data_IF_123568262733
#
_entry.id   IF_123568262733
#
_cell.length_a   1.000
_cell.length_b   1.000
_cell.length_c   1.000
_cell.angle_alpha   90.00
_cell.angle_beta   90.00
_cell.angle_gamma   90.00
#
_symmetry.space_group_name_H-M   'P 1'
#
loop_
_entity.id
_entity.type
_entity.pdbx_description
1 polymer ?
#
# COMPACT_ATOMS: atom_id res chain seq x y z
N UNK A 1 17.58 0.93 23.32
CA UNK A 1 16.34 -0.33 23.14
C UNK A 1 15.06 0.52 22.69
N UNK A 2 14.47 1.15 21.55
CA UNK A 2 13.63 1.69 21.40
C UNK A 2 12.57 1.02 21.16
N UNK A 3 11.46 1.04 22.09
CA UNK A 3 10.44 0.02 22.44
C UNK A 3 9.47 -0.52 20.95
N UNK A 4 9.05 -1.83 20.68
CA UNK A 4 8.49 -1.85 19.55
C UNK A 4 7.29 -0.50 19.49
N UNK A 5 6.41 0.24 20.51
CA UNK A 5 5.35 1.15 20.52
C UNK A 5 6.25 2.14 19.71
N UNK A 6 7.23 2.52 19.36
CA UNK A 6 7.56 3.74 18.66
C UNK A 6 7.57 3.86 17.43
N UNK A 7 7.73 2.41 16.82
CA UNK A 7 7.64 1.93 15.40
C UNK A 7 6.42 2.43 15.04
N UNK A 8 5.39 1.72 15.49
CA UNK A 8 4.00 1.42 15.22
C UNK A 8 3.33 2.71 15.00
N UNK A 9 3.59 3.44 16.11
CA UNK A 9 3.11 5.06 16.41
C UNK A 9 3.34 5.80 15.08
N UNK A 10 4.76 5.51 14.02
CA UNK A 10 4.31 6.08 13.15
C UNK A 10 3.88 5.97 11.93
N UNK A 11 2.92 4.89 11.79
CA UNK A 11 1.89 4.77 10.75
C UNK A 11 1.39 5.49 10.35
N UNK A 12 1.02 5.73 8.86
CA UNK A 12 -0.28 6.70 8.45
C UNK A 12 -0.04 7.87 8.87
N UNK A 13 1.50 8.49 8.71
CA UNK A 13 1.41 10.11 8.45
C UNK A 13 0.43 10.95 9.70
N UNK A 14 0.71 10.13 11.11
CA UNK A 14 -0.20 10.35 11.90
C UNK A 14 -0.16 12.10 12.47
N UNK A 15 1.27 12.71 12.43
CA UNK A 15 1.42 14.04 12.23
C UNK A 15 1.52 14.69 10.94
N UNK A 16 1.60 14.09 9.60
CA UNK A 16 1.80 14.78 8.70
C UNK A 16 0.56 14.52 7.57
N UNK A 17 -0.60 14.63 7.90
CA UNK A 17 -2.28 14.60 7.27
C UNK A 17 -2.07 15.32 6.29
N UNK A 18 -1.82 15.15 4.79
CA UNK A 18 -1.24 15.57 3.74
C UNK A 18 -2.17 15.44 2.70
N UNK A 19 -2.90 16.57 1.81
CA UNK A 19 -3.83 16.55 0.73
C UNK A 19 -5.01 16.08 0.87
N UNK A 20 -5.16 15.37 -0.21
CA UNK A 20 -6.29 14.09 -0.19
C UNK A 20 -6.27 13.57 0.70
N UNK A 21 -5.09 12.24 1.35
CA UNK A 21 -4.96 11.58 2.42
C UNK A 21 -5.46 12.47 3.98
N UNK A 22 -4.99 13.80 4.01
CA UNK A 22 -5.71 14.51 5.03
C UNK A 22 -7.17 14.59 5.42
N UNK A 23 -8.01 15.14 3.98
CA UNK A 23 -9.34 15.01 3.41
C UNK A 23 -10.11 13.46 4.18
N UNK A 24 -9.37 12.80 3.48
CA UNK A 24 -10.06 11.21 4.25
C UNK A 24 -9.99 11.20 4.88
N UNK A 25 -8.54 11.04 5.86
CA UNK A 25 -8.67 11.30 7.72
C UNK A 25 -9.46 11.99 7.98
N UNK A 26 -9.76 13.26 8.15
CA UNK A 26 -10.27 14.27 8.41
C UNK A 26 -12.19 13.62 8.32
N UNK A 27 -12.51 12.84 7.42
CA UNK A 27 -13.75 12.65 6.92
C UNK A 27 -13.98 11.22 7.66
N UNK A 28 -12.94 10.43 8.37
CA UNK A 28 -12.85 9.77 9.11
C UNK A 28 -13.24 9.80 10.71
N UNK A 29 -12.43 10.87 10.94
CA UNK A 29 -13.25 11.96 12.63
C UNK A 29 -14.39 12.39 12.32
N UNK A 30 -14.66 12.82 11.15
CA UNK A 30 -16.34 13.52 10.74
C UNK A 30 -17.12 12.60 11.24
N UNK A 31 -17.08 11.08 11.02
CA UNK A 31 -18.32 9.85 10.54
C UNK A 31 -17.64 9.40 12.37
N UNK A 32 -16.45 9.26 12.70
CA UNK A 32 -16.59 8.27 14.45
C UNK A 32 -16.48 9.14 15.34
N UNK A 33 -16.31 10.34 15.22
CA UNK A 33 -16.37 11.64 16.19
C UNK A 33 -15.37 11.98 16.44
N UNK A 34 -14.27 11.27 16.40
CA UNK A 34 -12.72 11.85 17.39
C UNK A 34 -11.97 11.10 16.43
N UNK A 35 -10.43 11.49 16.42
CA UNK A 35 -9.59 11.04 16.18
C UNK A 35 -9.28 9.64 17.29
N UNK A 36 -9.70 9.91 18.82
CA UNK A 36 -9.32 8.84 19.53
C UNK A 36 -9.99 7.86 19.13
N UNK A 37 -11.29 8.03 18.60
CA UNK A 37 -12.21 6.90 18.20
C UNK A 37 -11.70 5.72 17.40
N UNK A 38 -10.56 6.58 16.60
CA UNK A 38 -9.89 5.76 15.20
C UNK A 38 -8.59 5.10 16.02
N UNK A 39 -7.91 5.12 17.15
CA UNK A 39 -6.87 4.74 17.75
C UNK A 39 -7.16 3.29 18.45
N UNK A 40 -7.68 2.36 17.82
CA UNK A 40 -8.52 1.33 18.30
C UNK A 40 -7.42 0.08 18.66
N UNK A 41 -6.54 -0.14 17.88
CA UNK A 41 -5.20 -0.88 17.84
C UNK A 41 -3.92 -0.39 17.68
N UNK A 42 -3.39 -1.09 17.79
CA UNK A 42 -1.25 -0.95 17.68
C UNK A 42 -1.02 -0.86 16.62
N UNK A 43 -1.40 -1.42 15.74
CA UNK A 43 -0.34 -1.34 14.15
C UNK A 43 -0.58 0.41 13.52
N UNK A 44 -2.45 1.07 13.69
CA UNK A 44 -1.98 2.11 13.60
C UNK A 44 -2.75 2.95 14.90
N UNK A 45 -2.69 4.71 14.54
CA UNK A 45 -3.33 5.50 14.91
C UNK A 45 -4.81 5.67 14.22
N UNK A 46 -4.87 5.19 13.31
CA UNK A 46 -5.73 5.40 12.01
C UNK A 46 -6.42 4.24 11.64
N UNK A 47 -7.22 3.27 12.57
CA UNK A 47 -8.07 2.19 11.97
C UNK A 47 -9.29 2.49 11.87
N UNK A 48 -10.03 2.12 10.69
CA UNK A 48 -11.13 2.17 10.35
C UNK A 48 -11.75 1.09 9.60
N UNK A 49 -13.17 0.60 9.57
CA UNK A 49 -14.02 -0.39 8.72
C UNK A 49 -13.35 -0.12 6.75
N UNK A 50 -13.36 -0.81 6.55
CA UNK A 50 -13.04 -0.63 4.76
C UNK A 50 -14.22 -0.36 4.02
N UNK A 51 -15.78 -0.31 4.79
CA UNK A 51 -16.99 -0.03 3.69
C UNK A 51 -16.81 1.23 4.37
N UNK A 52 -16.42 1.74 5.12
CA UNK A 52 -16.61 3.50 5.46
C UNK A 52 -15.72 4.14 4.80
N UNK A 53 -14.06 3.48 5.00
CA UNK A 53 -13.16 4.36 4.03
C UNK A 53 -13.51 3.93 2.21
N UNK A 54 -14.24 3.21 1.80
CA UNK A 54 -14.77 2.93 0.74
C UNK A 54 -15.70 3.75 0.70
N UNK A 55 -16.53 3.91 1.38
CA UNK A 55 -17.64 5.01 0.89
C UNK A 55 -16.99 6.67 1.15
N UNK A 56 -16.23 6.62 1.82
CA UNK A 56 -15.86 8.05 2.11
C UNK A 56 -15.12 8.27 0.74
N UNK A 57 -14.08 7.40 -0.07
CA UNK A 57 -13.31 7.64 -1.78
C UNK A 57 -14.46 7.85 -2.70
N UNK A 58 -15.38 7.20 -2.40
CA UNK A 58 -16.65 7.49 -3.55
C UNK A 58 -17.46 8.49 -3.20
N UNK A 59 -17.55 9.12 -2.15
CA UNK A 59 -17.80 10.32 -2.28
C UNK A 59 -16.87 11.89 -2.35
N UNK A 60 -15.84 11.30 -2.54
CA UNK A 60 -15.04 12.21 -2.68
C UNK A 60 -15.04 12.57 -4.24
N UNK A 61 -14.96 11.15 -4.93
CA UNK A 61 -14.84 11.35 -6.52
C UNK A 61 -15.91 11.72 -6.48
N UNK A 62 -17.44 11.88 -6.24
CA UNK A 62 -18.67 12.18 -6.61
C UNK A 62 -18.99 13.66 -6.21
N UNK A 63 -17.90 14.74 -5.37
CA UNK A 63 -18.22 16.01 -5.51
C UNK A 63 -17.27 16.67 -6.71
N UNK A 64 -16.98 15.86 -7.78
CA UNK A 64 -15.30 16.20 -8.45
C UNK A 64 -16.28 16.13 -9.96
N UNK A 65 -16.78 17.86 -9.83
CA UNK A 65 -17.57 17.88 -11.74
C UNK A 65 -17.29 17.24 -12.91
N UNK A 66 -15.90 17.26 -12.93
CA UNK A 66 -14.90 16.77 -13.98
C UNK A 66 -14.07 15.17 -14.19
N UNK A 67 -14.45 14.52 -12.69
CA UNK A 67 -14.23 13.13 -12.65
C UNK A 67 -15.73 12.50 -13.20
N UNK A 68 -15.16 11.53 -14.12
CA UNK A 68 -16.35 10.18 -14.48
C UNK A 68 -15.85 8.52 -14.08
N UNK A 69 -16.44 8.50 -13.14
CA UNK A 69 -15.78 6.94 -12.32
C UNK A 69 -16.46 5.73 -12.73
N UNK A 70 -15.91 4.94 -13.65
CA UNK A 70 -16.31 3.90 -14.20
C UNK A 70 -15.53 2.50 -13.61
N UNK A 71 -16.80 2.05 -12.85
CA UNK A 71 -16.78 0.63 -12.17
C UNK A 71 -16.93 -0.65 -12.99
N UNK A 72 -16.42 -1.48 -13.01
CA UNK A 72 -16.30 -2.91 -13.30
C UNK A 72 -16.17 -2.86 -14.85
N UNK A 73 -14.89 -1.69 -15.07
CA UNK A 73 -13.83 -1.99 -16.22
C UNK A 73 -12.93 -2.30 -16.25
N UNK A 74 -12.69 -3.15 -17.16
CA UNK A 74 -10.98 -4.15 -17.06
C UNK A 74 -10.68 -3.85 -18.34
N UNK A 75 -9.30 -3.29 -18.12
CA UNK A 75 -8.19 -2.93 -18.68
C UNK A 75 -7.48 -4.05 -19.86
N UNK A 76 -7.69 -3.66 -21.04
CA UNK A 76 -7.36 -4.83 -22.29
C UNK A 76 -6.16 -4.57 -22.88
N UNK A 77 -6.19 -3.06 -23.33
CA UNK A 77 -4.94 -2.33 -24.29
C UNK A 77 -4.52 -1.10 -24.24
N UNK A 78 -3.41 -1.01 -23.76
CA UNK A 78 -3.51 0.74 -24.45
C UNK A 78 -1.97 0.51 -25.65
N UNK A 79 -2.36 2.05 -26.74
CA UNK A 79 -1.44 2.23 -27.56
C UNK A 79 -1.12 3.69 -27.85
N UNK A 80 -0.01 4.22 -27.85
CA UNK A 80 0.37 5.55 -28.12
C UNK A 80 -0.03 6.27 -29.25
N UNK A 81 -0.48 7.16 -29.42
CA UNK A 81 -0.68 8.16 -30.49
C UNK A 81 0.16 8.83 -30.57
N UNK A 82 -0.10 9.81 -31.70
CA UNK A 82 0.71 10.94 -31.68
C UNK A 82 0.68 12.22 -31.11
N UNK A 83 -1.22 12.19 -30.17
CA UNK A 83 -1.20 13.40 -29.48
C UNK A 83 -1.52 12.56 -27.77
N UNK A 84 -1.83 11.44 -27.90
CA UNK A 84 -1.51 10.87 -26.03
C UNK A 84 -1.38 9.22 -26.27
N UNK A 85 -2.32 8.87 -25.67
CA UNK A 85 -3.22 7.30 -25.61
C UNK A 85 -4.26 6.90 -26.21
N UNK A 86 -4.17 5.89 -26.79
CA UNK A 86 -5.68 5.15 -26.57
C UNK A 86 -5.94 3.96 -26.00
N UNK A 87 -6.99 4.01 -25.00
CA UNK A 87 -7.01 2.91 -23.97
C UNK A 87 -8.49 2.18 -24.36
N UNK A 88 -8.54 0.65 -24.10
CA UNK A 88 -9.27 -0.33 -24.70
C UNK A 88 -9.36 -1.26 -23.29
N UNK A 89 -10.58 -1.17 -23.02
CA UNK A 89 -11.45 -1.27 -21.71
C UNK A 89 -12.41 -2.14 -21.93
N UNK A 90 -12.69 -3.41 -21.14
CA UNK A 90 -14.08 -3.73 -21.35
C UNK A 90 -15.05 -3.89 -19.88
N UNK A 91 -16.42 -3.32 -20.10
CA UNK A 91 -16.76 -2.58 -19.70
C UNK A 91 -18.28 -3.81 -19.52
N UNK A 92 -17.87 -4.22 -18.60
CA UNK A 92 -19.36 -5.52 -18.62
C UNK A 92 -19.47 -6.19 -20.06
N UNK A 93 -18.64 -6.67 -20.45
CA UNK A 93 -18.64 -7.49 -21.59
C UNK A 93 -18.68 -6.88 -22.86
N UNK A 94 -18.62 -5.36 -22.75
CA UNK A 94 -18.33 -4.37 -24.26
C UNK A 94 -17.11 -3.76 -23.88
N UNK A 95 -16.47 -3.75 -25.48
CA UNK A 95 -15.19 -3.12 -25.28
C UNK A 95 -15.87 -1.48 -25.72
N UNK A 96 -14.87 -0.61 -24.93
CA UNK A 96 -15.00 0.98 -25.11
C UNK A 96 -13.66 1.08 -25.17
N UNK A 97 -13.91 2.35 -26.32
CA UNK A 97 -12.26 3.05 -26.39
C UNK A 97 -12.59 4.34 -25.74
N UNK A 98 -11.29 4.38 -25.25
CA UNK A 98 -10.77 6.13 -24.50
C UNK A 98 -9.90 6.78 -25.19
N UNK A 99 -9.99 7.98 -25.60
CA UNK A 99 -8.68 8.59 -25.89
C UNK A 99 -8.46 10.05 -24.98
N UNK A 100 -6.79 9.88 -24.52
CA UNK A 100 -6.34 10.80 -23.15
C UNK A 100 -5.03 11.11 -24.05
N UNK A 101 -5.18 12.83 -23.46
CA UNK A 101 -3.18 13.45 -23.22
C UNK A 101 -2.39 12.38 -22.69
N UNK A 102 -2.33 12.40 -21.71
CA UNK A 102 -2.32 11.56 -20.71
C UNK A 102 -2.69 10.34 -19.84
N UNK A 103 -2.13 9.31 -19.70
CA UNK A 103 -2.29 8.00 -19.06
C UNK A 103 -1.86 8.36 -17.72
N UNK A 104 -2.59 7.82 -16.61
CA UNK A 104 -1.86 7.42 -15.29
C UNK A 104 -1.90 6.23 -14.99
N UNK A 105 -1.23 5.21 -14.87
CA UNK A 105 -1.40 4.08 -13.90
C UNK A 105 -0.96 4.03 -12.80
N UNK A 106 -2.25 3.56 -11.66
CA UNK A 106 -2.96 3.44 -10.08
C UNK A 106 -3.10 1.97 -10.33
N UNK A 107 -2.96 1.14 -10.88
CA UNK A 107 -3.32 -0.45 -10.83
C UNK A 107 -2.32 -1.02 -10.25
N UNK A 108 -2.75 -1.71 -9.72
CA UNK A 108 -2.22 -2.65 -8.20
C UNK A 108 -1.09 -2.99 -8.35
N UNK A 109 -0.54 -3.74 -9.20
CA UNK A 109 0.52 -4.29 -10.20
C UNK A 109 1.40 -3.78 -11.19
N UNK A 110 0.79 -2.44 -11.43
CA UNK A 110 1.36 -1.87 -12.45
C UNK A 110 0.96 -2.87 -14.49
N UNK A 111 0.26 -3.26 -14.13
CA UNK A 111 -0.21 -3.75 -15.50
C UNK A 111 -0.52 -3.04 -16.70
N UNK A 112 -0.76 -1.83 -16.15
CA UNK A 112 -1.36 -0.70 -17.91
C UNK A 112 0.53 -0.15 -17.83
N UNK A 113 1.44 0.18 -17.16
CA UNK A 113 2.66 0.44 -17.36
C UNK A 113 3.26 -0.56 -18.22
N UNK A 114 3.15 -1.70 -17.76
CA UNK A 114 3.58 -3.21 -18.53
C UNK A 114 3.14 -3.17 -20.02
N UNK A 115 1.83 -3.04 -20.17
CA UNK A 115 1.28 -2.81 -21.62
C UNK A 115 1.42 -1.71 -22.33
N UNK A 116 2.42 -0.78 -21.65
CA UNK A 116 2.56 0.35 -22.29
C UNK A 116 4.49 0.60 -22.74
N UNK A 117 5.21 -1.06 -22.46
CA UNK A 117 6.05 -0.89 -22.62
C UNK A 117 7.15 -0.09 -21.80
N UNK A 118 6.54 0.21 -20.85
CA UNK A 118 7.24 0.72 -19.72
C UNK A 118 8.73 -0.66 -19.37
N UNK A 119 9.99 -0.13 -18.72
CA UNK A 119 10.63 -1.39 -18.15
C UNK A 119 10.62 -1.38 -16.15
N UNK A 120 10.74 -1.78 -16.28
CA UNK A 120 10.28 -2.31 -14.74
C UNK A 120 11.63 -3.22 -14.17
N UNK A 121 11.38 -3.32 -12.61
CA UNK A 121 12.44 -4.01 -11.75
C UNK A 121 10.96 -5.00 -10.85
N UNK A 122 10.90 -6.15 -10.56
CA UNK A 122 10.21 -7.44 -9.73
C UNK A 122 11.41 -7.69 -8.37
N UNK A 123 10.97 -8.03 -7.36
CA UNK A 123 11.71 -8.71 -6.06
C UNK A 123 12.69 -8.01 -5.69
N UNK A 124 14.08 -8.49 -5.44
CA UNK A 124 15.17 -8.56 -4.70
C UNK A 124 16.42 -8.15 -5.30
N UNK A 125 16.81 -6.76 -5.23
CA UNK A 125 17.85 -6.04 -6.18
C UNK A 125 19.48 -6.62 -5.80
N UNK A 126 19.96 -6.80 -6.31
CA UNK A 126 21.97 -6.74 -5.84
C UNK A 126 22.41 -5.54 -5.20
N UNK A 127 22.74 -5.66 -3.97
CA UNK A 127 23.15 -4.52 -2.90
C UNK A 127 24.36 -3.75 -4.04
N UNK A 128 25.17 -4.57 -5.14
CA UNK A 128 26.40 -4.23 -5.72
C UNK A 128 25.86 -3.19 -6.87
N UNK A 129 25.16 -3.62 -6.75
CA UNK A 129 24.10 -2.56 -8.45
C UNK A 129 23.17 -1.28 -8.32
N UNK A 130 22.17 -1.98 -7.08
CA UNK A 130 21.20 -0.93 -6.42
C UNK A 130 22.24 0.35 -5.56
N UNK A 131 23.75 -0.11 -4.70
CA UNK A 131 24.59 0.99 -3.95
C UNK A 131 23.41 0.45 -2.65
N UNK A 132 22.97 0.23 -2.03
CA UNK A 132 21.84 -0.01 -1.01
C UNK A 132 22.78 -1.34 -0.06
N UNK A 133 23.39 -0.78 1.26
CA UNK A 133 23.50 -1.82 1.85
C UNK A 133 22.71 -2.80 2.70
N UNK A 134 21.73 -2.23 2.52
CA UNK A 134 20.32 -3.67 2.97
C UNK A 134 20.10 -4.33 1.65
N UNK A 135 20.13 -4.08 0.67
CA UNK A 135 19.44 -4.93 -0.53
C UNK A 135 20.28 -6.40 -0.46
N UNK A 136 19.65 -7.45 -1.36
CA UNK A 136 20.15 -8.25 -1.34
C UNK A 136 21.73 -9.03 -1.96
N UNK A 137 22.19 -10.05 -1.76
CA UNK A 137 23.36 -10.21 -2.83
C UNK A 137 23.25 -10.27 -4.38
N UNK A 138 22.03 -10.75 -4.85
CA UNK A 138 21.79 -11.05 -5.88
C UNK A 138 20.65 -10.28 -6.11
N UNK A 139 19.94 -10.20 -7.92
CA UNK A 139 18.48 -10.18 -8.31
C UNK A 139 18.08 -11.17 -8.04
N UNK A 140 16.81 -11.37 -7.92
CA UNK A 140 15.86 -12.44 -8.10
C UNK A 140 14.59 -12.09 -7.54
N UNK A 141 13.46 -12.32 -8.08
CA UNK A 141 12.03 -12.01 -8.17
C UNK A 141 11.60 -12.35 -7.08
N UNK A 142 11.78 -12.73 -6.04
CA UNK A 142 10.90 -13.11 -5.01
C UNK A 142 10.45 -11.62 -4.13
N UNK A 143 9.19 -11.76 -3.70
CA UNK A 143 8.69 -10.83 -3.43
C UNK A 143 8.01 -10.83 -2.16
N UNK A 144 7.51 -9.43 -1.73
CA UNK A 144 6.97 -9.52 -0.21
C UNK A 144 5.51 -10.88 -0.95
N UNK A 145 4.77 -11.04 0.61
CA UNK A 145 4.02 -12.08 1.00
C UNK A 145 2.66 -11.16 0.63
N UNK A 146 1.89 -12.00 0.05
CA UNK A 146 0.09 -11.06 -0.25
C UNK A 146 -0.62 -11.69 1.13
N UNK A 147 -1.74 -10.72 1.74
CA UNK A 147 -2.97 -11.49 2.42
C UNK A 147 -4.05 -11.01 1.58
N UNK A 148 -5.57 -12.03 1.94
CA UNK A 148 -6.46 -11.58 2.21
C UNK A 148 -7.40 -10.84 3.57
N UNK A 149 -6.78 -9.73 4.02
CA UNK A 149 -6.94 -9.23 5.20
C UNK A 149 -8.79 -9.56 5.22
N UNK A 150 -8.81 -10.27 5.74
CA UNK A 150 -10.40 -10.59 6.40
C UNK A 150 -10.26 -9.72 7.64
N UNK A 151 -11.49 -8.96 7.93
CA UNK A 151 -12.72 -8.61 8.47
C UNK A 151 -13.36 -9.88 9.17
N UNK A 152 -13.16 -9.67 10.54
CA UNK A 152 -13.11 -10.31 11.71
C UNK A 152 -14.86 -9.85 12.53
N UNK A 153 -15.68 -9.64 12.99
CA UNK A 153 -16.74 -8.97 13.64
C UNK A 153 -16.93 -9.87 15.15
N UNK A 154 -16.82 -9.63 16.04
CA UNK A 154 -17.61 -9.78 17.71
C UNK A 154 -19.11 -10.20 17.41
N UNK A 155 -19.76 -11.54 17.12
CA UNK A 155 -20.96 -11.70 16.93
C UNK A 155 -21.23 -11.40 18.91
N UNK A 156 -20.91 -12.04 19.75
CA UNK A 156 -20.77 -11.78 21.39
C UNK A 156 -20.62 -13.11 21.92
N UNK A 157 -20.40 -13.28 23.30
CA UNK A 157 -20.23 -14.12 24.04
C UNK A 157 -20.73 -15.90 23.56
N UNK A 158 -22.12 -15.56 23.29
CA UNK A 158 -22.31 -16.73 22.96
C UNK A 158 -23.28 -17.11 21.55
N UNK A 159 -22.40 -16.34 20.68
CA UNK A 159 -22.32 -16.84 18.89
C UNK A 159 -21.13 -17.74 18.74
N UNK A 160 -21.86 -18.73 17.94
CA UNK A 160 -21.24 -19.60 17.45
C UNK A 160 -20.63 -19.57 15.46
N UNK A 161 -20.36 -18.96 15.53
CA UNK A 161 -19.59 -18.51 13.89
C UNK A 161 -18.74 -18.99 13.17
N UNK A 162 -18.15 -20.64 14.24
CA UNK A 162 -17.78 -21.18 13.40
C UNK A 162 -17.70 -21.99 11.78
N UNK A 163 -16.66 -21.72 11.23
CA UNK A 163 -16.62 -22.32 9.35
C UNK A 163 -16.66 -24.13 9.38
N UNK A 164 -16.76 -24.01 8.44
CA UNK A 164 -16.91 -25.62 8.11
C UNK A 164 -15.74 -25.92 8.28
N UNK A 165 -14.80 -27.07 8.21
CA UNK A 165 -13.03 -27.23 8.20
C UNK A 165 -13.00 -27.21 6.99
N UNK A 166 -12.04 -26.25 6.08
CA UNK A 166 -11.50 -26.02 4.96
C UNK A 166 -10.66 -27.37 5.00
N UNK A 167 -10.61 -27.62 3.66
CA UNK A 167 -9.70 -28.84 2.34
C UNK A 167 -8.62 -28.68 2.98
N UNK A 168 -7.70 -29.81 3.01
CA UNK A 168 -6.70 -29.85 3.92
C UNK A 168 -5.70 -29.09 4.59
N UNK A 169 -6.61 -28.50 5.77
CA UNK A 169 -6.50 -27.94 6.71
C UNK A 169 -5.61 -28.75 7.80
N UNK A 170 -3.85 -27.83 7.99
CA UNK A 170 -3.17 -28.11 9.03
C UNK A 170 -3.05 -27.32 9.76
N UNK A 171 -3.23 -27.48 11.20
CA UNK A 171 -3.18 -27.00 12.09
C UNK A 171 -1.55 -26.46 12.39
N UNK A 172 -0.76 -27.31 12.18
CA UNK A 172 1.21 -26.67 12.16
C UNK A 172 1.65 -25.23 11.57
N UNK A 173 0.70 -25.35 10.45
CA UNK A 173 0.93 -23.85 9.80
C UNK A 173 0.59 -22.54 10.88
N UNK A 174 0.28 -22.58 12.06
CA UNK A 174 -0.46 -22.11 12.56
C UNK A 174 0.16 -21.88 14.33
N UNK A 175 0.76 -22.67 14.31
CA UNK A 175 1.06 -23.03 16.13
C UNK A 175 1.73 -21.76 16.68
N UNK A 176 2.60 -21.02 15.93
CA UNK A 176 3.26 -19.78 16.58
C UNK A 176 2.87 -18.71 15.94
N UNK A 177 1.34 -18.86 15.64
CA UNK A 177 1.13 -17.20 15.06
C UNK A 177 0.71 -16.83 16.51
N UNK A 178 0.39 -16.85 17.59
CA UNK A 178 0.14 -16.72 18.79
C UNK A 178 1.21 -17.46 20.01
N UNK A 179 1.28 -16.97 21.38
CA UNK A 179 2.02 -17.80 22.22
C UNK A 179 0.96 -18.95 22.25
N UNK A 180 1.65 -20.29 22.07
CA UNK A 180 0.46 -21.56 22.01
C UNK A 180 1.61 -22.76 22.78
N UNK A 181 1.23 -23.93 23.92
CA UNK A 181 1.99 -25.21 23.69
C UNK A 181 2.67 -25.36 22.94
N UNK A 182 1.74 -25.57 21.15
CA UNK A 182 2.64 -26.19 20.41
C UNK A 182 3.12 -25.08 19.20
N UNK A 183 3.47 -23.84 20.05
CA UNK A 183 4.84 -23.22 19.63
C UNK A 183 6.39 -23.94 20.03
N UNK A 184 6.99 -24.40 19.19
CA UNK A 184 7.89 -24.98 19.43
C UNK A 184 9.79 -24.35 18.73
N UNK A 185 8.87 -23.31 17.89
CA UNK A 185 10.18 -22.38 17.39
C UNK A 185 10.88 -21.73 18.58
N UNK A 186 12.19 -21.68 18.72
CA UNK A 186 13.44 -21.11 19.82
C UNK A 186 13.35 -19.58 19.45
N UNK A 187 13.41 -19.71 18.17
CA UNK A 187 13.32 -17.83 17.81
C UNK A 187 12.67 -16.81 17.41
N UNK A 188 10.97 -17.67 16.99
CA UNK A 188 9.93 -16.95 17.10
C UNK A 188 9.75 -16.10 18.82
N UNK A 189 9.52 -15.29 18.59
CA UNK A 189 8.75 -14.77 20.22
C UNK A 189 7.14 -14.39 20.17
N UNK A 190 6.43 -15.34 20.16
CA UNK A 190 5.18 -14.77 19.43
C UNK A 190 4.14 -14.19 20.65
N UNK A 191 3.49 -13.43 20.32
CA UNK A 191 2.82 -12.82 21.10
C UNK A 191 1.18 -13.28 21.88
N UNK A 192 1.15 -12.70 22.96
CA UNK A 192 -0.29 -13.29 23.45
C UNK A 192 -1.36 -13.23 22.48
N UNK A 193 -2.56 -13.92 22.70
CA UNK A 193 -3.16 -14.12 21.48
C UNK A 193 -4.52 -12.25 21.27
N UNK A 194 -4.72 -12.09 23.10
CA UNK A 194 -5.17 -10.46 23.13
C UNK A 194 -4.39 -9.58 22.59
N UNK A 195 -2.96 -9.62 22.07
CA UNK A 195 -2.56 -8.69 21.76
C UNK A 195 -2.43 -8.77 20.27
N UNK A 196 -2.26 -10.37 19.58
CA UNK A 196 -2.44 -10.31 18.23
C UNK A 196 -3.86 -9.60 17.58
N UNK A 197 -5.10 -10.19 18.91
CA UNK A 197 -6.29 -9.19 18.53
C UNK A 197 -6.72 -8.08 18.29
N UNK A 198 -5.29 -7.41 19.04
CA UNK A 198 -5.31 -5.67 19.59
C UNK A 198 -4.37 -5.20 18.57
N UNK A 199 -4.08 -5.88 17.64
CA UNK A 199 -3.20 -5.67 16.44
C UNK A 199 -3.67 -4.71 15.06
N UNK A 200 -5.04 -5.30 14.67
CA UNK A 200 -6.23 -4.74 13.88
C UNK A 200 -7.46 -4.46 14.14
N UNK A 201 -7.14 -4.21 15.83
CA UNK A 201 -9.24 -3.67 16.15
C UNK A 201 -9.45 -2.39 15.60
N UNK A 202 -10.72 -2.60 14.82
CA UNK A 202 -11.54 -1.72 14.49
C UNK A 202 -12.35 -0.89 15.48
N UNK A 203 -12.73 -0.13 15.35
CA UNK A 203 -14.52 0.61 15.80
C UNK A 203 -15.71 -0.77 15.83
N UNK A 204 -16.40 -0.47 16.37
CA UNK A 204 -17.41 -1.59 16.23
C UNK A 204 -17.47 -3.09 16.48
N UNK A 205 -16.75 -3.67 16.98
CA UNK A 205 -16.34 -4.72 17.98
C UNK A 205 -16.02 -5.73 16.70
N UNK A 206 -14.98 -5.38 15.41
CA UNK A 206 -14.27 -5.49 14.49
C UNK A 206 -12.83 -5.77 14.67
N UNK A 207 -12.57 -6.82 13.72
CA UNK A 207 -10.90 -7.12 13.77
C UNK A 207 -10.17 -7.06 12.02
N UNK A 208 -9.18 -6.32 11.94
CA UNK A 208 -8.71 -6.76 10.63
C UNK A 208 -7.65 -7.97 11.05
N UNK A 209 -7.65 -9.04 10.42
CA UNK A 209 -6.89 -10.25 10.69
C UNK A 209 -5.88 -9.94 9.29
N UNK A 210 -4.36 -9.49 9.42
CA UNK A 210 -3.28 -9.11 8.84
C UNK A 210 -2.39 -9.61 9.02
N UNK A 211 -1.93 -10.66 9.66
CA UNK A 211 -0.95 -11.11 10.50
C UNK A 211 -0.10 -12.37 9.93
N UNK A 212 1.34 -11.19 10.05
CA UNK A 212 2.66 -12.29 9.27
C UNK A 212 3.31 -13.47 9.63
N UNK A 213 3.21 -13.88 11.47
CA UNK A 213 3.78 -14.65 11.85
C UNK A 213 2.75 -15.67 11.72
N UNK A 214 3.25 -16.93 10.98
CA UNK A 214 2.74 -18.23 10.81
C UNK A 214 0.93 -17.78 10.74
N UNK A 215 0.45 -17.17 10.45
CA UNK A 215 -0.88 -16.37 10.31
C UNK A 215 -1.58 -16.38 8.73
N UNK A 216 -1.91 -15.15 8.10
CA UNK A 216 -3.03 -15.58 6.82
C UNK A 216 -2.14 -14.99 6.08
N UNK A 217 -0.71 -14.30 6.02
CA UNK A 217 0.18 -14.37 5.07
C UNK A 217 0.55 -15.53 4.03
N UNK A 218 0.42 -15.08 2.94
CA UNK A 218 0.49 -16.51 1.77
C UNK A 218 1.66 -15.76 0.44
N UNK A 219 2.73 -16.69 -0.05
CA UNK A 219 3.71 -16.18 -0.86
C UNK A 219 3.25 -16.86 -1.88
N UNK A 220 3.35 -15.91 -2.80
CA UNK A 220 3.37 -16.03 -4.63
C UNK A 220 3.75 -15.18 -5.19
N UNK A 221 4.69 -15.13 -6.27
CA UNK A 221 4.62 -14.44 -7.46
C UNK A 221 3.63 -14.44 -8.03
N UNK A 222 2.82 -13.69 -8.05
CA UNK A 222 1.36 -13.53 -9.49
C UNK A 222 1.80 -12.78 -10.38
N UNK A 223 3.11 -11.25 -10.30
CA UNK A 223 2.83 -10.36 -11.05
C UNK A 223 3.16 -10.58 -12.89
N UNK A 224 3.64 -11.94 -12.91
CA UNK A 224 3.82 -12.08 -14.08
C UNK A 224 2.90 -13.14 -14.92
N UNK A 225 2.04 -13.83 -14.05
CA UNK A 225 1.11 -14.57 -14.51
C UNK A 225 -0.02 -14.26 -15.02
N UNK A 226 -0.49 -15.02 -16.09
CA UNK A 226 -1.79 -14.77 -16.41
C UNK A 226 -3.12 -15.07 -15.24
N UNK A 227 -4.01 -13.98 -16.15
CA UNK A 227 -5.19 -14.27 -15.57
C UNK A 227 -5.78 -15.35 -14.53
N UNK A 228 -6.36 -16.82 -15.34
CA UNK A 228 -5.90 -17.85 -14.91
C UNK A 228 -4.92 -18.32 -13.91
N UNK A 229 -3.51 -18.50 -14.34
CA UNK A 229 -2.84 -18.79 -12.78
C UNK A 229 -2.90 -17.01 -11.51
N UNK A 230 -2.92 -16.01 -12.30
CA UNK A 230 -3.81 -15.49 -10.83
C UNK A 230 -4.34 -15.86 -10.05
N UNK A 231 -5.93 -16.25 -10.76
CA UNK A 231 -6.92 -16.71 -10.23
C UNK A 231 -6.88 -17.78 -9.43
N UNK A 232 -6.01 -18.95 -9.88
CA UNK A 232 -5.89 -20.01 -9.20
C UNK A 232 -4.74 -19.54 -7.58
N UNK A 233 -3.52 -18.89 -7.77
CA UNK A 233 -3.25 -18.46 -6.69
C UNK A 233 -3.78 -18.30 -5.53
N UNK A 234 -4.73 -16.69 -6.07
CA UNK A 234 -4.82 -16.17 -5.02
C UNK A 234 -6.78 -16.99 -4.37
N UNK A 235 -6.85 -17.84 -5.26
CA UNK A 235 -7.74 -19.14 -4.33
C UNK A 235 -7.20 -19.28 -3.21
N UNK A 236 -6.10 -20.09 -3.61
CA UNK A 236 -4.68 -20.61 -2.26
C UNK A 236 -4.90 -19.66 -1.11
N UNK A 237 -4.21 -18.42 -1.91
CA UNK A 237 -4.15 -17.33 -0.69
C UNK A 237 -5.74 -16.88 -0.19
N UNK A 238 -6.54 -16.99 -0.21
CA UNK A 238 -7.94 -16.80 0.44
C UNK A 238 -8.51 -18.54 0.86
N UNK A 239 -7.91 -19.46 0.75
CA UNK A 239 -7.89 -20.73 1.27
C UNK A 239 -7.12 -20.40 2.48
N UNK A 240 -6.09 -19.84 2.63
CA UNK A 240 -5.04 -19.61 3.68
C UNK A 240 -5.61 -18.91 5.03
N UNK A 241 -6.11 -17.97 4.30
CA UNK A 241 -6.92 -17.06 5.66
C UNK A 241 -7.97 -17.15 5.98
N UNK A 242 -8.64 -18.65 5.13
CA UNK A 242 -9.86 -19.39 5.84
C UNK A 242 -9.58 -20.40 7.04
N UNK A 243 -8.39 -20.90 6.56
CA UNK A 243 -7.96 -21.93 7.26
C UNK A 243 -7.20 -21.40 9.01
N UNK A 244 -6.89 -19.94 8.88
CA UNK A 244 -6.46 -18.90 9.86
C UNK A 244 -7.30 -18.90 10.39
N UNK A 245 -8.91 -18.78 9.92
CA UNK A 245 -9.89 -18.14 11.19
C UNK A 245 -10.16 -19.60 11.65
N UNK A 246 -10.52 -20.76 10.71
CA UNK A 246 -10.85 -21.91 11.14
C UNK A 246 -10.02 -22.33 12.43
N UNK A 247 -8.65 -22.26 12.92
CA UNK A 247 -7.51 -22.53 13.42
C UNK A 247 -7.80 -21.51 14.61
N UNK A 248 -8.15 -19.90 14.68
CA UNK A 248 -8.45 -19.15 15.85
C UNK A 248 -10.22 -19.63 16.39
N UNK A 249 -10.96 -20.54 15.78
CA UNK A 249 -12.14 -20.77 16.32
C UNK A 249 -12.27 -22.14 17.13
N UNK A 250 -11.44 -22.69 16.25
CA UNK A 250 -11.36 -24.08 16.92
C UNK A 250 -10.22 -24.64 18.44
N UNK A 251 -9.32 -23.97 17.88
CA UNK A 251 -7.70 -24.12 18.10
C UNK A 251 -7.27 -23.08 19.74
N UNK A 252 -7.81 -21.74 19.07
CA UNK A 252 -7.81 -20.86 20.02
C UNK A 252 -9.13 -20.40 20.98
N UNK A 253 -10.39 -21.41 20.46
CA UNK A 253 -11.61 -21.20 21.33
C UNK A 253 -12.35 -19.54 20.49
N UNK A 254 -12.11 -19.12 19.95
CA UNK A 254 -12.78 -17.57 19.78
C UNK A 254 -14.10 -18.17 18.56
N UNK A 255 -14.96 -19.09 19.01
CA UNK A 255 -16.06 -19.18 18.27
C UNK A 255 -16.99 -17.97 18.27
N UNK A 256 -16.93 -16.92 19.08
CA UNK A 256 -17.69 -16.07 18.51
C UNK A 256 -17.35 -14.95 17.35
N UNK A 257 -16.14 -14.92 16.62
CA UNK A 257 -15.43 -14.51 15.88
C UNK A 257 -15.96 -15.21 14.54
N UNK A 258 -16.29 -14.32 13.01
CA UNK A 258 -16.94 -14.63 12.52
C UNK A 258 -16.45 -13.54 11.59
N UNK A 259 -16.20 -13.72 9.81
CA UNK A 259 -16.80 -12.60 8.67
C UNK A 259 -17.44 -12.26 9.11
N UNK A 260 -17.06 -10.73 9.05
CA UNK A 260 -18.27 -9.40 9.08
C UNK A 260 -18.74 -9.10 7.83
N UNK A 261 -20.40 -9.67 8.06
CA UNK A 261 -21.26 -9.68 7.03
C UNK A 261 -21.40 -8.36 6.57
N UNK A 262 -21.06 -7.23 6.19
CA UNK A 262 -21.01 -5.59 6.39
C UNK A 262 -20.09 -5.12 5.90
N UNK A 263 -19.25 -5.91 5.63
CA UNK A 263 -17.75 -4.82 5.55
C UNK A 263 -17.29 -5.22 3.41
N UNK A 264 -17.43 -6.31 2.95
CA UNK A 264 -17.10 -6.91 1.71
C UNK A 264 -18.13 -7.21 0.87
N UNK A 265 -18.76 -6.62 -0.22
CA UNK A 265 -20.01 -7.12 -1.15
C UNK A 265 -19.70 -8.43 -1.69
N UNK A 266 -18.84 -9.08 -1.62
CA UNK A 266 -18.46 -10.14 -1.87
C UNK A 266 -19.49 -11.60 -1.10
N UNK A 267 -19.70 -13.19 -2.12
CA UNK A 267 -20.49 -13.80 -1.75
C UNK A 267 -19.40 -14.65 -0.28
N UNK A 268 -17.76 -14.23 -0.62
CA UNK A 268 -17.18 -15.30 0.35
C UNK A 268 -16.98 -14.19 1.60
N UNK A 269 -17.49 -13.33 1.82
CA UNK A 269 -16.84 -12.04 2.92
C UNK A 269 -15.97 -11.37 3.00
N UNK A 270 -15.02 -11.75 1.87
CA UNK A 270 -13.59 -11.36 1.35
C UNK A 270 -13.50 -10.62 0.81
N UNK A 271 -12.17 -9.72 0.60
CA UNK A 271 -11.82 -8.37 -0.06
C UNK A 271 -11.60 -8.75 -1.39
N UNK A 272 -12.40 -7.98 -2.56
CA UNK A 272 -11.94 -8.28 -4.21
C UNK A 272 -10.36 -9.07 -4.53
N UNK A 273 -9.49 -8.13 -3.90
CA UNK A 273 -8.57 -8.32 -3.91
C UNK A 273 -7.36 -8.46 -2.41
N UNK A 274 -6.21 -9.51 -2.82
CA UNK A 274 -5.36 -9.21 -1.42
C UNK A 274 -4.97 -7.57 -0.90
N UNK A 275 -4.24 -7.72 0.13
CA UNK A 275 -3.23 -6.79 0.19
C UNK A 275 -2.05 -7.22 -0.34
N UNK A 276 -1.45 -5.97 -1.16
CA UNK A 276 -0.44 -7.23 -2.40
C UNK A 276 0.80 -5.61 -1.82
N UNK A 277 1.76 -6.44 -1.30
CA UNK A 277 2.74 -5.49 -0.72
C UNK A 277 4.07 -5.01 -1.60
N UNK A 278 3.83 -6.04 -2.91
CA UNK A 278 4.81 -5.31 -4.18
C UNK A 278 4.14 -5.64 -4.86
N UNK A 279 4.94 -4.92 -6.53
CA UNK A 279 4.25 -5.15 -7.81
C UNK A 279 5.67 -4.56 -8.62
N UNK A 280 5.46 -4.55 -10.06
CA UNK A 280 6.56 -3.59 -10.94
C UNK A 280 6.81 -2.45 -10.59
N UNK A 281 8.04 -2.12 -10.14
CA UNK A 281 8.27 -0.59 -9.78
C UNK A 281 9.34 -0.08 -11.19
N UNK A 282 9.19 0.41 -11.56
CA UNK A 282 9.08 1.44 -13.22
C UNK A 282 10.37 1.48 -13.27
N UNK A 283 11.53 1.32 -14.18
CA UNK A 283 12.43 2.15 -14.46
C UNK A 283 12.18 3.73 -14.80
N UNK A 284 12.59 4.69 -13.38
CA UNK A 284 11.76 6.04 -13.98
C UNK A 284 12.77 6.74 -13.76
N UNK A 285 12.32 8.18 -14.22
CA UNK A 285 13.82 9.31 -14.23
C UNK A 285 14.70 9.65 -13.35
N UNK A 286 13.61 8.78 -11.94
CA UNK A 286 14.57 8.65 -10.48
C UNK A 286 14.40 7.87 -9.99
N UNK A 287 15.26 7.23 -9.85
CA UNK A 287 15.47 5.59 -8.77
C UNK A 287 15.89 6.04 -7.51
N UNK A 288 14.20 6.40 -6.63
CA UNK A 288 14.48 6.55 -4.93
C UNK A 288 15.06 5.19 -4.34
N UNK A 289 16.30 5.54 -3.39
CA UNK A 289 16.52 4.53 -2.57
C UNK A 289 16.97 4.52 -1.48
N UNK A 290 17.36 3.99 -0.52
CA UNK A 290 17.26 3.63 1.25
C UNK A 290 18.58 5.15 1.38
N UNK A 291 19.89 5.16 0.35
CA UNK A 291 20.42 6.35 0.60
C UNK A 291 20.23 7.95 1.25
N UNK A 292 19.11 7.98 0.03
CA UNK A 292 18.46 9.10 -0.44
C UNK A 292 17.30 9.63 0.72
N UNK A 293 16.80 8.18 1.69
CA UNK A 293 16.85 8.34 2.84
C UNK A 293 16.99 8.66 4.23
N UNK A 294 18.03 8.13 4.01
CA UNK A 294 19.12 8.25 5.51
C UNK A 294 20.08 9.10 5.35
N UNK A 295 20.68 10.13 4.04
CA UNK A 295 21.51 11.17 4.15
C UNK A 295 20.70 11.91 3.00
N UNK A 296 19.71 12.45 3.24
CA UNK A 296 18.94 13.35 2.20
C UNK A 296 19.66 14.54 1.51
N UNK A 297 20.17 14.93 2.38
CA UNK A 297 21.30 16.52 2.37
C UNK A 297 22.39 16.10 1.77
N UNK A 298 22.69 14.78 1.14
CA UNK A 298 23.95 14.37 0.59
C UNK A 298 23.60 14.79 -0.69
N UNK A 299 22.11 14.64 -1.30
CA UNK A 299 21.37 14.44 -2.52
C UNK A 299 20.88 15.82 -2.75
N UNK A 300 20.69 16.79 -3.86
CA UNK A 300 19.82 17.82 -4.30
C UNK A 300 18.12 17.24 -4.24
N UNK A 301 17.99 16.06 -4.49
CA UNK A 301 16.85 15.19 -4.78
C UNK A 301 15.95 15.19 -3.90
N UNK A 302 16.34 15.78 -2.50
CA UNK A 302 14.87 16.01 -1.52
C UNK A 302 14.22 17.37 -1.43
N UNK A 303 15.02 18.06 -2.42
CA UNK A 303 14.45 19.79 -3.25
C UNK A 303 13.10 19.08 -3.81
N UNK A 304 12.77 18.22 -4.52
CA UNK A 304 12.08 17.65 -5.59
C UNK A 304 10.50 16.48 -5.06
N UNK A 305 10.92 17.03 -3.57
CA UNK A 305 9.87 15.64 -3.21
C UNK A 305 8.37 16.35 -3.11
N UNK A 306 7.30 15.77 -3.39
CA UNK A 306 5.80 15.67 -3.77
C UNK A 306 4.99 14.80 -3.00
N UNK A 307 5.16 14.22 -1.64
CA UNK A 307 4.60 13.22 -0.78
C UNK A 307 6.06 13.11 0.44
N UNK A 308 5.30 12.84 1.39
CA UNK A 308 5.88 13.00 2.63
C UNK A 308 5.74 11.10 3.68
N UNK A 309 6.29 11.05 3.94
CA UNK A 309 6.31 9.23 5.06
C UNK A 309 7.32 9.38 6.17
N UNK A 310 7.04 8.95 6.70
CA UNK A 310 7.16 8.34 7.94
C UNK A 310 7.19 6.93 8.53
N UNK A 311 6.59 6.00 7.67
CA UNK A 311 6.75 4.22 7.99
C UNK A 311 8.40 3.92 7.54
N UNK A 312 8.69 3.21 9.00
CA UNK A 312 10.03 2.15 8.58
C UNK A 312 10.08 1.45 7.28
N UNK A 313 11.18 1.02 6.81
CA UNK A 313 11.43 -0.22 6.19
C UNK A 313 10.63 -1.13 6.88
N UNK A 314 9.50 -1.82 5.60
CA UNK A 314 8.53 -3.27 6.37
C UNK A 314 9.14 -4.20 5.43
N UNK A 315 9.67 -5.26 5.51
CA UNK A 315 8.68 -6.46 4.33
C UNK A 315 8.75 -7.49 5.11
N UNK A 316 7.51 -8.31 3.99
CA UNK A 316 7.01 -9.54 4.58
C UNK A 316 7.47 -11.09 3.85
N UNK A 317 8.21 -11.28 4.11
CA UNK A 317 8.81 -12.63 3.05
C UNK A 317 8.79 -14.01 4.21
N UNK A 318 7.76 -14.18 5.62
CA UNK A 318 7.93 -14.86 6.38
C UNK A 318 6.96 -15.79 5.62
N UNK A 319 5.94 -16.03 5.09
CA UNK A 319 5.54 -17.13 4.44
C UNK A 319 6.60 -17.74 2.75
N UNK A 320 7.85 -16.93 3.04
CA UNK A 320 8.55 -17.59 1.50
C UNK A 320 9.10 -19.22 1.71
N UNK A 321 8.91 -19.55 1.08
CA UNK A 321 9.61 -21.36 2.14
C UNK A 321 11.46 -21.32 2.14
N UNK A 322 12.50 -20.45 1.40
CA UNK A 322 13.41 -20.62 1.43
C UNK A 322 13.80 -19.71 2.06
N UNK A 323 14.06 -19.31 3.17
CA UNK A 323 14.16 -18.16 4.17
C UNK A 323 15.82 -17.94 4.11
N UNK A 324 16.74 -19.10 3.56
CA UNK A 324 18.17 -19.19 3.39
C UNK A 324 18.63 -17.96 2.17
N UNK A 325 18.03 -17.97 1.05
CA UNK A 325 18.04 -16.74 0.46
C UNK A 325 17.69 -15.22 0.09
N UNK A 326 17.16 -15.16 1.61
CA UNK A 326 16.60 -13.97 2.34
C UNK A 326 17.44 -13.30 3.17
N UNK A 327 18.70 -13.82 3.83
CA UNK A 327 19.67 -13.92 4.72
C UNK A 327 20.55 -12.49 4.73
N UNK A 328 20.59 -12.21 3.30
CA UNK A 328 20.94 -10.81 3.21
C UNK A 328 20.86 -10.00 3.40
N UNK A 329 19.19 -10.01 3.37
CA UNK A 329 18.35 -8.74 3.19
C UNK A 329 18.78 -8.19 4.74
N UNK A 330 18.93 -6.91 5.14
CA UNK A 330 18.80 -6.24 6.48
C UNK A 330 17.86 -4.76 6.42
N UNK A 331 17.32 -4.86 7.22
CA UNK A 331 16.65 -3.35 7.65
C UNK A 331 16.68 -2.84 8.79
N UNK A 332 17.21 -1.10 8.64
CA UNK A 332 17.33 -0.77 9.50
C UNK A 332 16.32 0.59 10.04
N UNK A 333 16.73 1.05 11.12
CA UNK A 333 15.32 2.84 11.91
C UNK A 333 15.56 3.49 10.28
N UNK A 334 14.78 3.90 9.37
CA UNK A 334 14.45 5.51 8.90
C UNK A 334 14.04 6.67 9.32
N UNK A 335 14.99 7.94 9.21
CA UNK A 335 14.18 8.60 9.59
C UNK A 335 12.82 9.21 8.31
N UNK A 336 11.26 9.73 8.92
CA UNK A 336 10.58 10.29 8.08
C UNK A 336 11.52 10.94 6.54
N UNK A 337 10.51 11.11 5.36
CA UNK A 337 11.40 11.16 4.62
C UNK A 337 10.38 11.63 3.23
N UNK A 338 11.12 12.31 1.95
CA UNK A 338 9.65 13.05 1.26
C UNK A 338 10.19 12.10 -0.19
N UNK A 339 9.31 11.82 -0.59
CA UNK A 339 9.61 11.08 -2.02
C UNK A 339 9.39 11.79 -3.36
N UNK A 340 10.33 11.95 -4.30
CA UNK A 340 10.55 12.72 -5.06
C UNK A 340 9.97 12.61 -6.61
N UNK A 341 9.57 13.89 -7.18
CA UNK A 341 8.56 13.47 -8.10
C UNK A 341 8.96 13.37 -9.03
N UNK A 342 10.34 12.96 -9.51
CA UNK A 342 11.11 12.04 -10.88
C UNK A 342 10.48 10.18 -10.54
N UNK A 343 10.04 10.17 -9.81
CA UNK A 343 9.92 8.75 -8.84
C UNK A 343 8.53 8.09 -10.13
N UNK A 344 7.62 9.47 -10.49
CA UNK A 344 6.18 8.87 -10.99
C UNK A 344 6.29 9.23 -12.34
N UNK A 345 7.64 9.15 -13.34
CA UNK A 345 8.21 8.73 -14.77
C UNK A 345 8.61 8.41 -15.15
N UNK A 346 8.14 7.13 -15.45
CA UNK A 346 8.44 6.05 -16.63
C UNK A 346 10.06 7.24 -17.70
N UNK A 347 11.18 6.58 -17.75
CA UNK A 347 12.15 6.85 -18.39
C UNK A 347 12.52 7.09 -19.81
N UNK A 348 11.58 5.87 -20.29
CA UNK A 348 11.66 6.13 -21.83
C UNK A 348 10.27 6.14 -22.42
N UNK A 349 9.25 5.86 -21.60
CA UNK A 349 7.75 6.47 -22.41
C UNK A 349 7.01 7.78 -21.87
N UNK A 350 7.27 8.44 -22.83
CA UNK A 350 6.19 9.83 -22.69
C UNK A 350 4.54 9.60 -22.22
N UNK A 351 3.99 11.00 -22.25
CA UNK A 351 2.40 11.33 -21.66
C UNK A 351 2.34 10.05 -20.91
N UNK A 352 3.09 8.79 -19.75
CA UNK A 352 2.35 7.83 -19.14
C UNK A 352 3.00 8.33 -17.69
N UNK A 353 2.54 8.46 -16.89
CA UNK A 353 2.58 8.46 -15.32
C UNK A 353 2.13 7.45 -14.25
N UNK A 354 2.81 6.65 -13.62
CA UNK A 354 2.69 5.84 -12.68
C UNK A 354 3.02 6.21 -11.77
N UNK A 355 2.02 5.82 -10.83
CA UNK A 355 1.70 6.27 -9.15
C UNK A 355 1.53 4.84 -8.54
N UNK A 356 1.21 4.74 -7.37
CA UNK A 356 0.66 4.08 -6.37
C UNK A 356 2.44 3.41 -5.78
N UNK A 357 2.32 1.84 -5.39
CA UNK A 357 3.52 1.23 -5.17
C UNK A 357 4.09 0.91 -6.54
N UNK A 358 3.76 1.15 -7.71
CA UNK A 358 4.47 0.68 -8.93
C UNK A 358 5.53 1.70 -9.22
N UNK A 359 5.66 3.08 -8.67
CA UNK A 359 6.97 3.88 -8.85
C UNK A 359 8.01 3.28 -8.48
N UNK A 360 9.11 3.90 -9.21
CA UNK A 360 10.46 4.40 -9.18
C UNK A 360 10.73 4.14 -8.12
N UNK A 361 11.42 3.24 -7.24
CA UNK A 361 11.88 2.84 -6.09
C UNK A 361 12.71 2.15 -5.83
N UNK A 362 13.73 1.35 -5.17
CA UNK A 362 14.18 0.02 -4.66
C UNK A 362 13.20 -0.59 -4.14
N UNK A 363 13.58 -1.82 -4.09
CA UNK A 363 12.84 -2.77 -3.00
C UNK A 363 12.75 -2.60 -1.89
N UNK A 364 14.20 -1.79 -0.79
CA UNK A 364 14.01 -1.82 0.22
C UNK A 364 13.20 -0.29 0.57
N UNK A 365 13.05 0.59 -0.27
CA UNK A 365 11.91 1.47 -0.36
C UNK A 365 10.34 1.44 -0.81
N UNK A 366 10.74 0.37 -1.40
CA UNK A 366 9.12 -0.03 -1.50
C UNK A 366 7.92 -0.20 0.01
N UNK A 367 9.15 -1.40 0.97
CA UNK A 367 8.91 -1.36 1.80
C UNK A 367 8.45 0.02 2.86
N UNK A 368 8.34 1.28 2.82
CA UNK A 368 8.17 2.21 3.36
C UNK A 368 7.19 3.08 2.55
N UNK A 369 6.91 3.00 1.22
CA UNK A 369 6.51 4.21 0.29
C UNK A 369 5.09 3.25 0.41
N UNK A 370 4.79 1.94 -0.13
CA UNK A 370 3.96 1.44 -0.53
C UNK A 370 2.41 1.32 0.59
N UNK A 371 2.22 1.97 1.48
CA UNK A 371 1.52 3.06 2.66
C UNK A 371 0.36 3.54 2.17
N UNK A 372 -0.56 3.43 2.18
CA UNK A 372 -2.10 4.19 1.98
C UNK A 372 -1.56 6.07 2.49
N UNK A 373 -1.31 6.38 3.20
CA UNK A 373 -0.53 8.07 3.20
C UNK A 373 0.26 8.63 2.25
N UNK A 374 1.38 7.58 1.65
CA UNK A 374 1.91 7.97 0.60
C UNK A 374 1.58 7.70 -0.58
N UNK A 375 1.15 6.73 -1.13
CA UNK A 375 0.87 6.31 -1.90
C UNK A 375 -0.63 7.06 -2.55
N UNK A 376 -1.48 7.95 -1.79
CA UNK A 376 -2.66 9.10 -2.15
C UNK A 376 -2.33 10.18 -2.49
N UNK A 377 -0.89 10.47 -1.74
CA UNK A 377 0.00 11.85 -1.82
C UNK A 377 0.97 11.95 -3.24
N UNK A 378 0.95 10.82 -3.24
CA UNK A 378 1.78 10.30 -5.06
C UNK A 378 0.28 10.87 -6.43
N UNK A 379 -0.27 10.08 -6.15
CA UNK A 379 -1.35 9.90 -6.74
C UNK A 379 -1.98 10.94 -7.06
N UNK A 380 -2.23 11.88 -5.63
CA UNK A 380 -2.48 13.73 -5.90
C UNK A 380 -1.50 14.38 -6.62
N UNK A 381 -0.37 13.95 -6.62
CA UNK A 381 0.72 14.76 -7.56
C UNK A 381 1.12 14.19 -8.87
N UNK A 382 0.44 13.20 -8.69
CA UNK A 382 0.28 12.84 -10.32
C UNK A 382 -1.03 13.68 -11.35
N UNK A 383 -1.79 13.37 -10.50
CA UNK A 383 -3.00 14.43 -10.87
C UNK A 383 -2.39 15.95 -11.34
N UNK A 384 -2.11 16.18 -10.34
CA UNK A 384 -1.73 17.69 -10.47
C UNK A 384 -0.65 17.92 -11.93
N UNK A 385 0.46 17.13 -11.95
CA UNK A 385 1.59 16.97 -12.38
C UNK A 385 0.79 17.14 -14.11
N UNK A 386 -0.41 15.95 -14.43
CA UNK A 386 -1.06 15.75 -15.57
C UNK A 386 -2.04 16.95 -16.38
N UNK A 387 -2.39 17.59 -15.11
CA UNK A 387 -3.49 18.47 -15.14
C UNK A 387 -2.88 19.85 -15.08
N UNK A 388 -1.33 20.18 -14.91
CA UNK A 388 -0.39 21.52 -15.60
C UNK A 388 0.01 20.89 -16.89
N UNK A 389 0.75 19.84 -17.13
CA UNK A 389 0.64 19.24 -18.64
C UNK A 389 -0.01 19.57 -19.88
N UNK A 390 -1.23 19.42 -19.71
CA UNK A 390 -2.23 19.37 -20.35
C UNK A 390 -3.01 20.68 -20.03
N UNK A 391 -3.55 21.39 -19.17
CA UNK A 391 -3.27 22.97 -19.12
C UNK A 391 -3.03 24.19 -20.03
N UNK A 392 -1.32 23.58 -19.98
CA UNK A 392 -0.03 24.64 -20.71
C UNK A 392 0.48 23.86 -21.78
N UNK A 393 -0.78 22.81 -22.30
CA UNK A 393 0.04 22.47 -23.84
C UNK A 393 1.36 22.15 -23.84
N UNK A 394 2.08 21.27 -22.55
CA UNK A 394 3.65 21.00 -22.44
C UNK A 394 4.16 19.45 -22.29
N UNK A 395 4.78 18.86 -22.07
CA UNK A 395 5.32 17.42 -22.33
C UNK A 395 5.27 17.52 -20.55
N UNK A 396 4.94 16.09 -20.08
CA UNK A 396 4.97 15.87 -18.68
C UNK A 396 6.86 16.55 -17.86
N UNK A 397 7.70 16.14 -19.05
CA UNK A 397 9.08 16.90 -17.76
C UNK A 397 9.30 18.06 -18.39
N UNK A 398 8.63 18.72 -19.25
CA UNK A 398 8.43 20.39 -19.31
C UNK A 398 7.90 20.93 -17.32
N UNK A 399 7.24 20.28 -17.23
CA UNK A 399 6.39 20.80 -16.00
C UNK A 399 7.47 20.41 -14.93
N UNK A 400 7.59 21.35 -14.48
CA UNK A 400 8.86 21.80 -13.36
C UNK A 400 8.21 21.31 -11.36
N UNK A 401 8.88 20.86 -11.15
CA UNK A 401 8.69 20.44 -9.83
C UNK A 401 8.01 21.45 -9.35
N UNK A 402 8.68 22.78 -9.16
CA UNK A 402 8.38 23.68 -8.23
C UNK A 402 6.65 24.16 -8.60
N UNK A 403 6.22 24.11 -10.14
CA UNK A 403 4.70 24.31 -10.32
C UNK A 403 3.81 23.20 -9.34
N UNK A 404 4.54 21.71 -9.93
CA UNK A 404 3.66 20.95 -8.77
C UNK A 404 3.33 20.98 -7.44
N UNK A 405 4.87 21.47 -6.39
CA UNK A 405 4.59 21.61 -5.13
C UNK A 405 4.27 22.84 -5.15
N UNK A 406 3.96 23.63 -5.89
CA UNK A 406 3.31 25.28 -5.49
C UNK A 406 2.05 24.86 -5.28
N UNK A 407 0.93 23.54 -6.16
CA UNK A 407 -0.74 23.42 -6.11
C UNK A 407 -0.46 22.32 -5.01
N UNK A 408 0.34 21.53 -4.71
CA UNK A 408 0.45 20.63 -3.51
C UNK A 408 0.18 21.82 -2.16
N UNK A 409 0.79 22.55 -2.42
CA UNK A 409 1.16 23.57 -1.13
C UNK A 409 -0.14 24.11 -0.71
N UNK A 410 -0.91 24.59 -2.06
CA UNK A 410 -2.40 25.50 -1.82
C UNK A 410 -3.54 24.29 -1.35
N UNK A 411 -3.31 23.30 -1.69
CA UNK A 411 -4.13 21.99 -1.08
C UNK A 411 -3.70 21.62 -0.19
N UNK A 412 -3.27 21.91 0.86
CA UNK A 412 -3.09 21.08 1.84
C UNK A 412 -1.78 19.54 1.88
N UNK A 413 -0.92 19.70 1.05
CA UNK A 413 0.44 18.54 0.84
C UNK A 413 1.29 19.29 1.78
N UNK A 414 2.20 18.25 1.52
CA UNK A 414 3.40 18.23 2.82
C UNK A 414 4.27 18.26 1.36
N UNK A 415 5.78 19.07 1.32
CA UNK A 415 6.60 19.01 1.02
C UNK A 415 7.66 17.99 1.47
N UNK A 416 8.31 18.58 2.83
CA UNK A 416 9.32 18.20 3.70
C UNK A 416 8.50 17.50 5.25
N UNK A 417 9.09 16.61 5.44
CA UNK A 417 8.37 15.96 6.38
C UNK A 417 8.44 17.02 8.27
N UNK A 418 8.51 17.95 7.87
CA UNK A 418 8.85 18.62 9.06
C UNK A 418 7.07 18.74 10.07
N UNK A 419 7.69 18.83 11.04
CA UNK A 419 6.40 18.48 12.18
C UNK A 419 6.71 20.12 13.28
N UNK A 420 7.65 21.11 12.93
CA UNK A 420 8.04 21.93 14.09
C UNK A 420 6.96 23.21 13.70
N UNK A 421 6.42 23.10 12.80
CA UNK A 421 5.21 23.90 12.96
C UNK A 421 4.28 24.27 12.00
N UNK A 422 3.04 24.45 13.10
CA UNK A 422 1.85 23.80 12.36
C UNK A 422 1.19 24.04 11.27
N UNK A 423 0.00 23.39 10.57
CA UNK A 423 -0.39 23.78 9.03
C UNK A 423 -0.51 24.96 8.52
N UNK A 424 -1.30 25.67 9.59
CA UNK A 424 -2.14 26.86 9.63
C UNK A 424 -1.33 28.12 10.00
N UNK A 425 0.15 27.26 10.75
CA UNK A 425 1.41 28.99 10.43
C UNK A 425 1.43 29.45 9.68
N UNK A 426 1.50 30.85 9.52
CA UNK A 426 1.61 31.97 8.54
C UNK A 426 2.82 31.76 7.65
N UNK A 427 4.12 31.05 8.37
CA UNK A 427 5.27 30.45 7.13
C UNK A 427 5.07 29.13 7.23
N UNK A 428 4.33 28.34 6.93
CA UNK A 428 4.51 27.06 6.70
C UNK A 428 4.44 26.75 5.53
N UNK A 429 3.89 27.39 4.27
CA UNK A 429 4.13 27.45 3.13
C UNK A 429 5.81 27.59 2.49
N UNK A 430 6.44 28.96 3.47
CA UNK A 430 7.69 29.34 2.92
C UNK A 430 8.99 28.35 3.32
N UNK A 431 8.09 27.61 4.73
CA UNK A 431 9.55 26.20 5.59
C UNK A 431 9.27 24.89 4.46
N UNK A 432 8.23 24.91 3.67
CA UNK A 432 8.14 23.38 3.35
C UNK A 432 8.94 23.47 1.74
N UNK A 433 9.05 25.05 1.17
CA UNK A 433 9.57 25.67 -0.08
C UNK A 433 10.94 25.74 0.02
N UNK A 434 11.31 26.03 1.50
CA UNK A 434 12.87 26.08 1.58
C UNK A 434 13.96 25.04 1.81
N UNK A 435 13.01 24.36 2.85
CA UNK A 435 13.49 22.48 2.72
C UNK A 435 13.81 21.89 2.07
#
# INVERSE_FOLDING_TARGET
>A
SRGLGDVYKRQGNYRMPAGIFGEFRDSLVAHYGSLGALATGWVSNVLFEPSVGARIYKNMAAREPNLTVQYETKFISAEKTATGWKVVADHNGKQEVFEADILIDATELGDVAKACGVKYDIGIEDRNISGEAWAGDKNCDIIQDLTYAMILKDYGPEADMTIERPENYDPSLFYCSCKSQNCTDSVLKPWDFDMVMRYGKLPNNKYMINWPMQGNDYYTNIIEMDEKGREAELKKAKHRSLCYLYYMQHELGSKNLGLADDEYPTEDLLPFIPYHRESRRIQGVVRFNVNQILRPYDYTLYRTGIAVGDYPVDHHHQAYPNQEELKSLTFGPVPSYNVPMGVLLPKEVTDLIVAEKSVSVSNIVNGCTRLQPVVTQLGQAAGILAALAVKENRELREVTVREVQKVLLENGGYLMPYIDLPKDHPHFKALQRIG
#
